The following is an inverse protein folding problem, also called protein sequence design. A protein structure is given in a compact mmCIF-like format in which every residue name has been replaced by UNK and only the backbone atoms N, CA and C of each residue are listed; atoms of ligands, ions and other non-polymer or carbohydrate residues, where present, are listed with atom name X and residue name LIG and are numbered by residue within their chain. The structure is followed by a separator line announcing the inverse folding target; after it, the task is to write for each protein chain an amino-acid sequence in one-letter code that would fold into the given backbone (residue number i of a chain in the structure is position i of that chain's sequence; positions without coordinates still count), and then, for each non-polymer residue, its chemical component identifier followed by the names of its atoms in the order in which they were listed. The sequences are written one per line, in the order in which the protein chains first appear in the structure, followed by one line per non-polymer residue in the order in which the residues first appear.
data_IF_834430754264
#
_entry.id   IF_834430754264
#
_cell.length_a   1.000
_cell.length_b   1.000
_cell.length_c   1.000
_cell.angle_alpha   90.00
_cell.angle_beta   90.00
_cell.angle_gamma   90.00
#
_symmetry.space_group_name_H-M   'P 1'
#
loop_
_entity.id
_entity.type
_entity.pdbx_description
1 polymer ?
#
# COMPACT_ATOMS: atom_id res chain seq x y z
N UNK A 1 3.82 42.39 54.92
CA UNK A 1 4.34 41.66 53.70
C UNK A 1 5.25 40.79 54.34
N UNK A 2 4.99 39.45 54.79
CA UNK A 2 3.84 38.21 54.26
C UNK A 2 4.54 36.80 53.55
N UNK A 3 4.73 35.97 54.96
CA UNK A 3 4.17 34.75 54.48
C UNK A 3 5.31 34.21 53.58
N UNK A 4 6.11 33.28 53.94
CA UNK A 4 5.22 31.91 53.90
C UNK A 4 6.16 30.99 53.05
N UNK A 5 6.46 29.05 53.20
CA UNK A 5 6.71 28.19 52.72
C UNK A 5 5.55 27.99 51.69
N UNK A 6 5.95 27.00 50.29
CA UNK A 6 5.77 25.85 50.27
C UNK A 6 6.83 24.92 48.68
N UNK A 7 7.42 24.09 49.17
CA UNK A 7 7.66 23.07 48.33
C UNK A 7 6.41 23.08 46.77
N UNK A 8 7.02 23.22 46.07
CA UNK A 8 6.31 22.02 44.93
C UNK A 8 6.92 21.93 43.96
N UNK A 9 7.11 20.31 43.14
CA UNK A 9 7.95 19.77 42.33
C UNK A 9 7.48 19.79 41.19
N UNK A 10 8.59 19.04 40.57
CA UNK A 10 7.81 18.67 38.74
C UNK A 10 8.40 20.01 38.13
N UNK A 11 9.69 19.42 36.51
CA UNK A 11 9.79 18.25 36.44
C UNK A 11 10.96 17.93 35.53
N UNK A 12 11.33 16.95 34.99
CA UNK A 12 12.85 16.61 34.64
C UNK A 12 12.80 16.84 33.65
N UNK A 13 13.42 17.57 32.44
CA UNK A 13 13.89 17.61 31.09
C UNK A 13 14.54 16.20 30.66
N UNK A 14 13.61 15.27 30.57
CA UNK A 14 13.92 14.00 29.15
C UNK A 14 12.90 12.65 29.97
N UNK A 15 11.99 13.05 29.30
CA UNK A 15 11.11 11.34 28.81
C UNK A 15 12.38 11.65 27.80
N UNK A 16 13.07 10.50 27.89
CA UNK A 16 13.38 9.50 26.81
C UNK A 16 12.38 9.29 25.59
N UNK A 17 13.18 10.52 24.89
CA UNK A 17 12.83 10.18 23.34
C UNK A 17 13.83 9.01 22.75
N UNK A 18 13.11 7.96 22.86
CA UNK A 18 13.80 6.80 22.08
C UNK A 18 13.80 7.39 20.86
N UNK A 19 14.39 8.08 20.38
CA UNK A 19 15.23 8.00 19.14
C UNK A 19 15.23 7.32 18.48
N UNK A 20 14.43 6.22 17.51
CA UNK A 20 15.08 5.33 17.04
C UNK A 20 15.87 5.61 15.86
N UNK A 21 16.79 4.83 16.13
CA UNK A 21 18.36 5.13 15.00
C UNK A 21 17.68 4.70 13.82
N UNK A 22 18.06 5.18 12.39
CA UNK A 22 17.99 4.45 11.08
C UNK A 22 19.23 3.23 10.85
N UNK A 23 18.61 2.17 10.79
CA UNK A 23 19.66 1.12 10.25
C UNK A 23 19.64 0.63 11.96
N UNK A 24 18.90 1.05 12.80
CA UNK A 24 19.47 0.11 14.11
C UNK A 24 18.55 -0.64 14.73
N UNK A 25 18.51 -2.24 14.42
CA UNK A 25 16.98 -2.99 14.89
C UNK A 25 17.05 -2.84 16.17
N UNK A 26 18.23 -3.09 17.14
CA UNK A 26 18.26 -3.22 18.57
C UNK A 26 17.90 -2.84 19.77
N UNK A 27 16.38 -1.37 18.99
CA UNK A 27 16.07 -0.66 19.74
C UNK A 27 14.40 -0.59 19.28
N UNK A 28 14.10 -1.63 18.02
CA UNK A 28 12.97 -1.68 17.29
C UNK A 28 12.09 -2.81 17.96
N UNK A 29 11.02 -2.82 18.40
CA UNK A 29 9.81 -3.25 18.74
C UNK A 29 8.73 -3.05 18.40
N UNK A 30 7.55 -3.70 18.15
CA UNK A 30 5.79 -2.94 17.73
C UNK A 30 5.86 -1.99 18.25
N UNK A 31 5.58 -1.69 19.21
CA UNK A 31 5.19 -0.58 19.83
C UNK A 31 5.77 0.57 20.10
N UNK A 32 7.34 0.32 19.66
CA UNK A 32 8.13 1.81 19.61
C UNK A 32 7.94 2.13 18.22
N UNK A 33 7.80 1.04 17.17
CA UNK A 33 7.30 1.51 15.85
C UNK A 33 6.15 2.14 15.52
N UNK A 34 4.89 1.90 16.22
CA UNK A 34 3.98 2.33 16.21
C UNK A 34 3.86 3.72 16.56
N UNK A 35 4.35 3.65 17.62
CA UNK A 35 4.78 5.16 18.06
C UNK A 35 5.21 6.18 17.24
N UNK A 36 6.38 6.03 16.80
CA UNK A 36 7.09 6.73 15.75
C UNK A 36 6.58 6.83 14.67
N UNK A 37 5.23 6.09 14.14
CA UNK A 37 4.85 5.93 12.96
C UNK A 37 3.55 7.45 13.40
N UNK A 38 2.88 6.86 14.70
CA UNK A 38 1.87 8.20 14.79
C UNK A 38 2.23 9.46 14.73
N UNK A 39 3.51 9.49 15.05
CA UNK A 39 4.68 11.27 15.00
C UNK A 39 5.23 11.47 13.56
N UNK A 40 5.05 10.53 12.91
CA UNK A 40 5.78 10.65 11.49
C UNK A 40 7.41 10.90 11.80
N UNK A 41 7.84 9.79 12.61
CA UNK A 41 9.08 10.07 12.84
C UNK A 41 9.79 8.82 12.52
N UNK A 42 8.89 7.69 11.83
CA UNK A 42 9.34 6.39 11.17
C UNK A 42 10.79 6.08 10.82
N UNK A 43 11.84 5.47 11.72
CA UNK A 43 13.03 5.38 11.19
C UNK A 43 12.98 4.45 9.58
N UNK A 44 14.29 4.66 9.46
CA UNK A 44 14.83 3.00 8.33
C UNK A 44 15.53 2.11 8.70
N UNK A 45 15.31 1.11 8.18
CA UNK A 45 14.72 0.79 6.80
C UNK A 45 13.21 1.04 6.98
N UNK A 46 12.55 1.56 5.58
CA UNK A 46 11.08 2.30 5.83
C UNK A 46 10.09 0.81 5.81
N UNK A 47 10.87 0.24 4.32
CA UNK A 47 10.20 -0.92 4.07
C UNK A 47 9.83 -2.19 5.32
N UNK A 48 10.72 -2.21 5.63
CA UNK A 48 10.58 -3.23 6.92
C UNK A 48 10.04 -2.67 7.81
N UNK A 49 9.78 -1.37 8.27
CA UNK A 49 9.48 -0.63 9.52
C UNK A 49 7.79 -1.39 8.99
N UNK A 50 7.49 -0.76 7.39
CA UNK A 50 6.00 -0.93 7.05
C UNK A 50 5.60 -2.59 7.08
N UNK A 51 6.53 -3.41 6.57
CA UNK A 51 6.06 -4.90 6.55
C UNK A 51 6.25 -5.26 7.94
N UNK A 52 6.51 -5.00 9.08
CA UNK A 52 6.08 -5.39 10.60
C UNK A 52 4.85 -5.00 10.87
N UNK A 53 5.01 -3.72 10.64
CA UNK A 53 3.59 -3.06 10.89
C UNK A 53 2.51 -3.76 10.16
N UNK A 54 1.98 -3.71 9.11
CA UNK A 54 1.52 -4.81 8.23
C UNK A 54 1.62 -6.04 8.81
N UNK A 55 1.86 -6.46 9.37
CA UNK A 55 2.55 -7.96 10.00
C UNK A 55 2.75 -8.77 8.90
N UNK A 56 3.26 -8.49 8.28
CA UNK A 56 3.92 -9.02 6.76
C UNK A 56 5.11 -9.80 7.56
N UNK A 57 5.70 -9.13 8.13
CA UNK A 57 6.84 -10.30 8.50
C UNK A 57 6.94 -9.89 10.15
N UNK A 58 7.74 -10.92 11.14
CA UNK A 58 6.88 -10.94 12.16
C UNK A 58 7.92 -9.58 12.88
N UNK A 59 8.09 -9.58 14.56
CA UNK A 59 8.53 -8.99 15.23
C UNK A 59 10.31 -8.43 15.65
N UNK A 60 10.96 -7.39 15.26
CA UNK A 60 12.24 -7.36 15.34
C UNK A 60 12.76 -8.56 16.30
N UNK A 61 12.29 -8.74 17.19
CA UNK A 61 12.71 -9.86 18.35
C UNK A 61 12.58 -11.21 17.72
N UNK A 62 12.07 -11.64 16.60
CA UNK A 62 11.93 -12.75 15.82
C UNK A 62 12.63 -12.64 14.86
N UNK A 63 12.24 -13.85 13.90
CA UNK A 63 13.10 -14.77 12.95
C UNK A 63 12.36 -13.53 11.79
N UNK A 64 13.15 -12.61 11.53
CA UNK A 64 12.90 -12.00 10.24
C UNK A 64 13.60 -12.85 8.70
N UNK A 65 14.43 -12.94 9.04
CA UNK A 65 15.83 -13.37 7.80
C UNK A 65 14.80 -14.93 7.35
N UNK A 66 14.38 -15.54 8.37
CA UNK A 66 13.14 -17.29 7.92
C UNK A 66 12.18 -16.96 7.39
N UNK A 67 11.45 -15.29 7.57
CA UNK A 67 10.05 -15.14 7.36
C UNK A 67 10.28 -14.19 6.28
N UNK A 68 10.91 -13.01 5.81
CA UNK A 68 11.69 -12.78 4.45
C UNK A 68 12.00 -13.65 3.72
N UNK A 69 12.94 -15.15 3.49
CA UNK A 69 13.18 -16.09 2.87
C UNK A 69 12.00 -16.52 2.48
N UNK A 70 11.15 -16.99 3.59
CA UNK A 70 9.88 -17.44 2.78
C UNK A 70 8.77 -17.15 1.80
N UNK A 71 8.82 -15.40 1.90
CA UNK A 71 8.09 -14.69 1.33
C UNK A 71 8.92 -14.35 -0.24
N UNK A 72 10.30 -14.02 0.01
CA UNK A 72 11.23 -14.12 -1.39
C UNK A 72 10.82 -15.74 -2.24
N UNK A 73 10.86 -16.57 -1.55
CA UNK A 73 10.83 -18.53 -1.95
C UNK A 73 8.88 -18.49 -2.77
N UNK A 74 8.25 -17.80 -1.70
CA UNK A 74 6.94 -17.39 -2.58
C UNK A 74 6.45 -16.74 -3.66
N UNK A 75 7.51 -15.78 -3.76
CA UNK A 75 7.40 -15.03 -4.77
C UNK A 75 8.23 -15.25 -6.23
N UNK A 76 8.82 -16.50 -6.13
CA UNK A 76 10.14 -17.34 -7.28
C UNK A 76 8.84 -18.30 -7.74
N UNK A 77 8.06 -19.19 -6.49
CA UNK A 77 7.08 -19.96 -7.38
C UNK A 77 6.13 -19.23 -7.83
N UNK A 78 5.80 -18.64 -7.40
CA UNK A 78 4.40 -17.65 -8.39
C UNK A 78 4.76 -17.63 -9.85
N UNK A 79 6.13 -17.01 -9.85
CA UNK A 79 6.82 -16.99 -11.25
C UNK A 79 6.95 -17.45 -11.54
N UNK A 80 7.42 -18.72 -11.39
CA UNK A 80 7.59 -19.84 -12.07
C UNK A 80 6.46 -20.91 -12.57
N UNK A 81 5.21 -20.55 -11.34
CA UNK A 81 3.94 -21.39 -12.00
C UNK A 81 3.47 -20.42 -13.00
N UNK A 82 3.27 -18.95 -12.80
CA UNK A 82 2.48 -18.15 -13.72
C UNK A 82 2.97 -17.59 -14.96
N UNK A 83 4.48 -17.99 -15.01
CA UNK A 83 5.47 -17.62 -16.61
C UNK A 83 5.35 -18.76 -17.43
N UNK A 84 4.52 -20.00 -17.77
CA UNK A 84 4.56 -21.13 -18.16
C UNK A 84 4.80 -20.42 -20.03
N UNK A 85 5.83 -21.15 -20.69
CA UNK A 85 5.71 -21.09 -21.96
C UNK A 85 4.79 -21.76 -23.04
N UNK A 86 4.13 -21.38 -23.61
CA UNK A 86 3.02 -22.15 -24.34
C UNK A 86 3.54 -23.39 -24.98
N UNK A 87 4.82 -23.12 -25.29
CA UNK A 87 5.29 -23.06 -26.55
C UNK A 87 5.88 -24.67 -26.20
N UNK A 88 6.22 -25.15 -24.78
CA UNK A 88 6.85 -25.94 -24.06
C UNK A 88 6.02 -27.37 -24.11
N UNK A 89 4.34 -26.74 -24.12
CA UNK A 89 3.52 -27.71 -24.01
C UNK A 89 2.98 -28.52 -25.34
N UNK A 90 3.13 -29.68 -25.29
CA UNK A 90 2.53 -30.70 -26.25
C UNK A 90 1.30 -30.95 -26.41
N UNK A 91 0.51 -30.73 -27.40
CA UNK A 91 -0.62 -30.79 -28.27
C UNK A 91 -1.69 -29.96 -28.01
N UNK A 92 -1.41 -28.53 -27.42
CA UNK A 92 -1.62 -27.12 -27.00
C UNK A 92 -1.27 -26.70 -28.61
N UNK A 93 -2.32 -25.53 -29.06
CA UNK A 93 -1.52 -24.39 -30.23
C UNK A 93 -2.52 -23.37 -30.22
N UNK A 94 -1.84 -22.22 -30.66
CA UNK A 94 -2.16 -20.55 -30.51
C UNK A 94 -3.48 -20.35 -30.68
N UNK A 95 -4.29 -21.42 -31.91
CA UNK A 95 -5.49 -21.42 -32.64
C UNK A 95 -6.28 -22.36 -31.19
N UNK A 96 -6.64 -23.15 -30.51
CA UNK A 96 -6.72 -23.63 -29.75
C UNK A 96 -8.46 -22.82 -29.22
N UNK A 97 -9.03 -23.18 -29.15
CA UNK A 97 -10.53 -23.01 -28.81
C UNK A 97 -11.53 -23.57 -27.16
N UNK A 98 -9.52 -24.29 -26.40
CA UNK A 98 -10.30 -25.06 -24.97
C UNK A 98 -9.83 -22.77 -24.98
N UNK A 99 -10.95 -22.94 -23.48
CA UNK A 99 -10.39 -22.89 -22.08
C UNK A 99 -9.41 -22.80 -21.27
N UNK A 100 -8.88 -23.84 -21.35
CA UNK A 100 -7.90 -24.63 -20.73
C UNK A 100 -6.61 -24.72 -21.29
N UNK A 101 -6.63 -23.61 -22.26
CA UNK A 101 -5.23 -23.39 -23.47
C UNK A 101 -4.10 -22.73 -22.74
N UNK A 102 -2.87 -23.18 -22.51
CA UNK A 102 -1.56 -22.15 -22.73
C UNK A 102 -1.70 -20.98 -22.95
N UNK A 103 -1.77 -21.37 -24.15
CA UNK A 103 -1.84 -20.09 -25.44
C UNK A 103 -2.90 -19.26 -25.24
N UNK A 104 -3.82 -19.43 -25.05
CA UNK A 104 -5.71 -18.48 -24.82
C UNK A 104 -5.07 -17.95 -23.28
N UNK A 105 -4.33 -18.07 -22.78
CA UNK A 105 -3.82 -17.90 -21.02
C UNK A 105 -2.66 -16.76 -21.36
N UNK A 106 -1.50 -17.49 -22.18
CA UNK A 106 -0.35 -16.25 -22.80
C UNK A 106 -0.88 -15.42 -23.10
N UNK A 107 -2.11 -15.43 -24.17
CA UNK A 107 -2.55 -14.10 -24.97
C UNK A 107 -3.02 -13.22 -23.74
N UNK A 108 -4.12 -14.01 -23.40
CA UNK A 108 -4.46 -12.69 -22.05
C UNK A 108 -3.34 -11.88 -21.02
N UNK A 109 -2.41 -13.03 -20.72
CA UNK A 109 -1.37 -12.18 -19.83
C UNK A 109 -0.64 -11.30 -20.40
N UNK A 110 -0.10 -11.39 -21.27
CA UNK A 110 0.20 -10.66 -22.79
C UNK A 110 -0.74 -9.00 -22.40
N UNK A 111 -2.04 -9.20 -22.73
CA UNK A 111 -2.77 -8.23 -22.89
C UNK A 111 -2.84 -7.77 -20.98
N UNK A 112 -3.06 -8.16 -20.57
CA UNK A 112 -3.03 -7.75 -19.08
C UNK A 112 -1.56 -6.97 -19.08
N UNK A 113 -0.58 -7.28 -19.11
CA UNK A 113 1.13 -6.28 -18.96
C UNK A 113 0.86 -5.66 -19.85
N UNK A 114 0.18 -5.11 -20.88
CA UNK A 114 0.11 -4.22 -21.90
C UNK A 114 -0.23 -3.06 -21.15
N UNK A 115 -2.05 -3.69 -20.57
CA UNK A 115 -2.73 -3.06 -19.62
C UNK A 115 -2.16 -1.92 -18.45
N UNK A 116 -1.61 -2.80 -17.76
CA UNK A 116 -1.01 -2.47 -16.70
C UNK A 116 0.38 -1.63 -17.01
N UNK A 117 1.60 -1.66 -18.23
CA UNK A 117 2.24 -1.00 -18.71
C UNK A 117 1.21 0.56 -19.06
N UNK A 118 0.66 0.62 -19.86
CA UNK A 118 -0.13 2.06 -19.85
C UNK A 118 -0.39 2.55 -18.77
N UNK A 119 -0.87 2.20 -17.61
CA UNK A 119 -0.41 2.70 -16.31
C UNK A 119 0.94 3.24 -15.50
N UNK A 120 1.68 2.11 -15.67
CA UNK A 120 2.63 2.33 -15.16
C UNK A 120 3.80 3.54 -15.99
N UNK A 121 3.94 3.66 -17.31
CA UNK A 121 4.66 4.61 -18.59
C UNK A 121 4.23 6.02 -17.73
N UNK A 122 2.98 6.21 -17.11
CA UNK A 122 2.56 7.84 -16.70
C UNK A 122 2.74 7.64 -15.32
N UNK A 123 3.35 6.88 -14.32
CA UNK A 123 3.11 7.01 -13.14
C UNK A 123 4.06 7.64 -12.59
N UNK A 124 3.98 9.13 -12.21
CA UNK A 124 5.03 9.81 -11.34
C UNK A 124 5.91 10.61 -12.24
N UNK A 125 5.36 10.95 -13.48
CA UNK A 125 5.87 11.61 -14.63
C UNK A 125 7.41 11.88 -14.54
N UNK A 126 7.07 13.28 -13.75
CA UNK A 126 8.28 14.25 -13.15
C UNK A 126 9.38 13.81 -12.14
N UNK A 127 9.69 12.27 -11.78
CA UNK A 127 10.66 12.02 -11.29
C UNK A 127 11.30 10.72 -12.12
N UNK A 128 12.39 11.24 -12.29
CA UNK A 128 13.48 10.41 -13.14
C UNK A 128 13.55 8.79 -12.96
N UNK A 129 12.97 8.28 -11.51
CA UNK A 129 13.67 6.89 -11.20
C UNK A 129 12.46 6.18 -11.45
N UNK A 130 10.99 6.98 -11.50
CA UNK A 130 9.89 5.81 -12.31
C UNK A 130 9.81 5.98 -14.37
N UNK A 131 10.81 6.88 -14.50
CA UNK A 131 11.16 7.05 -16.24
C UNK A 131 12.05 5.56 -16.72
N UNK A 132 12.92 5.10 -15.86
CA UNK A 132 13.73 4.03 -15.97
C UNK A 132 13.33 2.47 -16.40
N UNK A 133 13.49 2.35 -17.20
CA UNK A 133 12.76 1.10 -18.00
C UNK A 133 13.01 -0.07 -17.06
N UNK A 134 14.06 -0.14 -16.14
CA UNK A 134 14.24 -1.50 -15.00
C UNK A 134 12.90 -1.01 -13.94
N UNK A 135 13.08 -0.36 -13.56
CA UNK A 135 12.23 0.25 -12.69
C UNK A 135 10.27 -0.04 -12.88
N UNK A 136 10.15 0.68 -14.71
CA UNK A 136 8.97 0.47 -14.97
C UNK A 136 8.88 -1.51 -14.93
N UNK A 137 9.72 -2.20 -15.41
CA UNK A 137 9.40 -3.48 -15.60
C UNK A 137 9.45 -4.21 -14.34
N UNK A 138 9.47 -3.80 -13.14
CA UNK A 138 9.80 -4.08 -11.89
C UNK A 138 8.17 -4.15 -11.72
N UNK A 139 7.93 -2.53 -11.62
CA UNK A 139 6.95 -2.30 -11.28
C UNK A 139 4.85 -3.28 -11.90
N UNK A 140 5.61 -3.48 -13.81
CA UNK A 140 4.77 -4.54 -14.24
C UNK A 140 4.95 -5.83 -13.86
N UNK A 141 6.03 -6.19 -13.52
CA UNK A 141 5.96 -7.69 -13.14
C UNK A 141 5.63 -7.78 -12.02
N UNK A 142 5.51 -6.93 -10.48
CA UNK A 142 4.73 -6.69 -9.17
C UNK A 142 3.48 -7.31 -9.68
N UNK A 143 3.07 -6.08 -10.31
CA UNK A 143 1.57 -5.74 -10.87
C UNK A 143 0.76 -6.86 -11.36
N UNK A 144 1.23 -7.58 -12.10
CA UNK A 144 0.50 -8.46 -13.55
C UNK A 144 0.91 -9.85 -12.00
N UNK A 145 1.79 -10.01 -11.74
CA UNK A 145 1.86 -11.45 -10.62
C UNK A 145 1.03 -11.75 -9.84
N UNK A 146 0.83 -10.35 -9.13
CA UNK A 146 -0.24 -9.68 -7.68
C UNK A 146 -1.61 -10.50 -8.62
N UNK A 147 -1.80 -9.34 -9.67
CA UNK A 147 -3.49 -9.76 -10.27
C UNK A 147 -3.31 -10.80 -11.11
N UNK A 148 -2.73 -11.93 -11.21
CA UNK A 148 -2.84 -12.88 -11.54
C UNK A 148 -3.28 -13.87 -10.45
N UNK A 149 -2.29 -13.57 -9.55
CA UNK A 149 -2.67 -14.45 -8.00
C UNK A 149 -3.78 -13.69 -7.71
N UNK A 150 -4.50 -13.05 -7.57
CA UNK A 150 -5.59 -12.43 -6.92
C UNK A 150 -7.13 -12.20 -7.88
N UNK A 151 -7.01 -13.12 -9.06
CA UNK A 151 -8.29 -13.02 -10.17
C UNK A 151 -9.29 -12.84 -9.76
N UNK A 152 -9.91 -13.14 -8.89
CA UNK A 152 -11.14 -11.76 -8.09
C UNK A 152 -11.18 -10.75 -7.77
N UNK A 153 -10.12 -10.11 -7.65
CA UNK A 153 -9.96 -8.41 -7.56
C UNK A 153 -9.43 -8.11 -9.18
N UNK A 154 -8.28 -8.90 -9.47
CA UNK A 154 -7.37 -8.81 -10.78
C UNK A 154 -6.64 -7.28 -11.11
N UNK A 155 -6.03 -6.56 -11.77
CA UNK A 155 -5.45 -5.55 -11.69
C UNK A 155 -6.57 -4.31 -12.05
N UNK A 156 -6.47 -3.45 -11.24
CA UNK A 156 -6.71 -2.17 -11.53
C UNK A 156 -6.66 -0.64 -11.51
N UNK A 157 -6.47 -0.24 -12.50
CA UNK A 157 -6.56 1.55 -12.53
C UNK A 157 -6.12 2.08 -11.12
N UNK A 158 -5.04 2.37 -10.71
CA UNK A 158 -4.65 2.94 -9.52
C UNK A 158 -3.83 1.96 -8.81
N UNK A 159 -3.66 0.75 -8.96
CA UNK A 159 -2.53 0.22 -7.99
C UNK A 159 -1.43 0.61 -8.77
N UNK A 160 -0.60 0.81 -9.61
CA UNK A 160 0.24 1.05 -9.63
C UNK A 160 0.82 2.61 -9.02
N UNK A 161 0.20 3.25 -8.36
CA UNK A 161 0.56 4.17 -7.95
C UNK A 161 0.52 3.80 -6.49
N UNK A 162 -0.29 2.54 -6.01
CA UNK A 162 0.12 1.80 -4.60
C UNK A 162 1.44 1.50 -4.60
N UNK A 163 1.89 0.69 -6.22
CA UNK A 163 3.39 0.02 -5.52
C UNK A 163 4.21 1.11 -5.70
N UNK A 164 4.21 1.74 -6.66
CA UNK A 164 5.36 2.81 -6.93
C UNK A 164 6.11 3.43 -5.84
N UNK A 165 5.13 4.14 -4.51
CA UNK A 165 6.11 4.69 -3.41
C UNK A 165 6.45 3.35 -2.51
N UNK A 166 5.80 2.07 -2.55
CA UNK A 166 6.46 1.07 -2.08
C UNK A 166 7.63 1.03 -2.26
N UNK A 167 7.68 0.46 -3.89
CA UNK A 167 9.11 0.55 -4.48
C UNK A 167 10.24 1.60 -4.80
N UNK A 168 10.09 2.38 -4.28
CA UNK A 168 10.43 3.86 -4.27
C UNK A 168 11.37 3.89 -2.49
N UNK A 169 10.54 3.44 -1.60
CA UNK A 169 11.34 3.48 -0.16
C UNK A 169 12.17 2.07 0.03
N UNK A 170 11.81 1.13 -0.49
CA UNK A 170 12.08 0.09 -0.71
C UNK A 170 14.09 0.00 -1.25
N UNK A 171 13.73 0.73 -2.38
CA UNK A 171 14.85 1.41 -3.38
C UNK A 171 15.76 2.03 -2.79
N UNK A 172 15.45 3.38 -1.83
CA UNK A 172 15.81 4.32 -1.16
C UNK A 172 16.13 3.76 0.51
N UNK A 173 16.09 2.99 0.90
CA UNK A 173 16.34 1.98 1.96
C UNK A 173 17.78 1.59 1.61
N UNK A 174 17.82 0.89 -0.03
CA UNK A 174 18.99 0.29 -0.03
C UNK A 174 20.35 1.11 -0.45
N UNK A 175 19.89 2.24 -1.04
CA UNK A 175 20.34 3.01 -2.03
C UNK A 175 21.28 4.12 -1.19
N UNK A 176 20.84 3.95 0.42
CA UNK A 176 21.01 4.97 1.04
C UNK A 176 22.22 4.58 2.51
N UNK A 177 21.98 3.15 2.34
CA UNK A 177 21.85 2.37 3.67
C UNK A 177 23.38 2.37 3.55
N UNK A 178 24.16 2.69 5.15
CA UNK A 178 25.21 2.45 5.70
C UNK A 178 25.67 1.59 5.85
N UNK A 179 27.46 1.81 5.16
CA UNK A 179 28.14 0.92 4.89
C UNK A 179 28.12 -0.74 5.44
N UNK A 180 28.66 -0.02 6.99
CA UNK A 180 28.48 -0.95 8.58
C UNK A 180 26.98 -1.38 8.84
N UNK A 181 26.33 -2.64 8.47
CA UNK A 181 25.22 -2.83 8.93
C UNK A 181 24.99 -4.51 9.54
N UNK A 182 24.26 -4.63 10.41
CA UNK A 182 24.14 -5.78 11.41
C UNK A 182 24.06 -6.87 10.11
N UNK A 183 23.73 -8.05 10.43
CA UNK A 183 23.71 -9.28 9.71
C UNK A 183 22.72 -9.33 8.76
N UNK A 184 21.68 -9.54 9.55
CA UNK A 184 20.39 -9.16 9.47
C UNK A 184 19.83 -8.44 8.28
N UNK A 185 20.79 -6.63 8.52
CA UNK A 185 19.94 -5.84 7.86
C UNK A 185 20.51 -5.79 6.54
N UNK A 186 22.24 -6.47 6.28
CA UNK A 186 22.81 -6.81 4.51
C UNK A 186 21.79 -7.93 3.84
N UNK A 187 20.88 -8.98 4.99
CA UNK A 187 20.12 -9.53 4.00
C UNK A 187 18.94 -9.13 3.60
N UNK A 188 18.17 -8.18 4.48
CA UNK A 188 17.13 -7.35 4.39
C UNK A 188 16.90 -6.47 3.18
N UNK A 189 18.48 -5.73 3.00
CA UNK A 189 18.91 -4.68 2.14
C UNK A 189 19.73 -5.03 1.04
N UNK A 190 19.39 -6.69 0.47
CA UNK A 190 20.10 -7.20 -0.47
C UNK A 190 19.22 -6.45 -2.28
N UNK A 191 20.26 -6.20 -3.02
CA UNK A 191 19.72 -5.32 -4.01
C UNK A 191 19.08 -6.24 -5.08
N UNK A 192 19.38 -7.97 -5.12
CA UNK A 192 18.86 -8.52 -6.10
C UNK A 192 17.11 -8.94 -5.69
N UNK A 193 17.03 -8.58 -4.40
CA UNK A 193 15.46 -9.15 -3.79
C UNK A 193 14.21 -7.50 -3.87
N UNK A 194 14.93 -6.65 -4.59
CA UNK A 194 13.83 -5.22 -4.25
C UNK A 194 12.60 -5.81 -5.29
N UNK A 195 12.85 -6.36 -6.22
CA UNK A 195 11.32 -7.20 -7.11
C UNK A 195 10.50 -7.72 -5.91
N UNK A 196 11.10 -8.51 -5.10
CA UNK A 196 10.14 -9.33 -4.23
C UNK A 196 10.00 -9.32 -3.11
N UNK A 197 10.84 -8.25 -2.47
CA UNK A 197 10.79 -7.64 -1.29
C UNK A 197 9.17 -6.22 -1.62
N UNK A 198 9.41 -6.06 -2.99
CA UNK A 198 8.63 -5.12 -3.29
C UNK A 198 6.97 -5.96 -3.37
N UNK A 199 6.95 -6.93 -4.11
CA UNK A 199 5.36 -7.48 -4.09
C UNK A 199 5.17 -8.02 -2.86
N UNK A 200 5.99 -8.53 -1.90
CA UNK A 200 5.63 -8.95 -0.19
C UNK A 200 4.66 -7.73 0.26
N UNK A 201 5.36 -6.31 0.24
CA UNK A 201 4.66 -5.37 0.51
C UNK A 201 3.87 -5.28 0.04
N UNK A 202 3.48 -4.95 -1.46
CA UNK A 202 2.44 -4.01 -1.64
C UNK A 202 1.12 -5.48 -1.99
N UNK A 203 1.57 -6.71 -1.73
CA UNK A 203 0.62 -7.96 -1.14
C UNK A 203 -0.01 -7.63 0.60
N UNK A 204 0.88 -7.22 0.88
CA UNK A 204 0.71 -6.96 2.66
C UNK A 204 -0.56 -5.71 2.48
N UNK A 205 -0.29 -4.37 1.84
CA UNK A 205 -0.77 -3.25 1.99
C UNK A 205 -2.38 -3.83 1.05
N UNK A 206 -2.25 -4.36 0.47
CA UNK A 206 -3.47 -4.75 -0.46
C UNK A 206 -4.73 -5.84 0.21
N UNK A 207 -3.89 -6.33 1.40
CA UNK A 207 -4.74 -7.04 1.78
C UNK A 207 -5.69 -5.85 3.18
N UNK A 208 -5.75 -5.09 3.24
CA UNK A 208 -6.50 -3.94 3.48
C UNK A 208 -7.08 -2.83 2.25
N UNK A 209 -6.69 -3.05 1.00
CA UNK A 209 -7.21 -2.15 0.30
C UNK A 209 -8.02 -3.00 -0.90
N UNK A 210 -8.03 -4.07 -1.03
CA UNK A 210 -8.30 -4.75 -1.85
C UNK A 210 -9.99 -4.84 -1.92
N UNK A 211 -10.50 -5.12 -0.73
CA UNK A 211 -12.20 -4.38 -0.47
C UNK A 211 -12.50 -3.05 -1.33
N UNK A 212 -11.46 -2.24 -1.88
CA UNK A 212 -11.88 -0.98 -2.47
C UNK A 212 -11.95 -0.92 -3.78
N UNK A 213 -11.54 -2.30 -4.50
CA UNK A 213 -10.95 -2.56 -6.06
C UNK A 213 -11.93 -3.80 -6.40
N UNK A 214 -12.80 -4.28 -5.29
CA UNK A 214 -13.59 -5.48 -5.67
C UNK A 214 -15.25 -4.65 -6.20
N UNK A 215 -15.62 -5.14 -6.99
CA UNK A 215 -17.29 -4.59 -7.86
C UNK A 215 -18.43 -5.35 -7.79
N UNK A 216 -18.31 -5.66 -6.61
CA UNK A 216 -19.50 -6.78 -6.19
C UNK A 216 -19.15 -8.37 -6.52
N UNK A 217 -20.14 -8.80 -7.15
CA UNK A 217 -19.90 -9.94 -7.98
C UNK A 217 -19.06 -10.09 -9.10
N UNK A 218 -18.79 -9.17 -9.84
CA UNK A 218 -17.94 -8.67 -11.51
C UNK A 218 -16.46 -9.32 -11.14
N UNK A 219 -16.25 -10.72 -11.34
CA UNK A 219 -14.77 -10.95 -11.40
C UNK A 219 -14.25 -10.59 -13.09
N UNK A 220 -13.11 -9.74 -12.59
CA UNK A 220 -12.35 -9.45 -14.12
C UNK A 220 -11.93 -11.14 -15.08
N UNK A 221 -12.23 -10.44 -16.26
CA UNK A 221 -11.35 -11.78 -16.94
C UNK A 221 -10.19 -12.17 -16.95
N UNK A 222 -9.59 -13.09 -17.42
CA UNK A 222 -8.12 -12.81 -17.13
C UNK A 222 -7.29 -11.71 -18.17
N UNK A 223 -7.75 -11.52 -18.70
CA UNK A 223 -6.88 -9.92 -19.52
C UNK A 223 -6.90 -8.65 -18.69
N UNK A 224 -7.38 -8.84 -17.41
CA UNK A 224 -7.56 -7.64 -16.83
C UNK A 224 -9.81 -6.68 -17.18
N UNK A 225 -9.93 -7.42 -18.02
CA UNK A 225 -11.17 -6.59 -18.67
C UNK A 225 -12.52 -6.40 -17.77
N UNK A 226 -13.09 -6.07 -17.29
CA UNK A 226 -14.57 -6.07 -16.49
C UNK A 226 -15.44 -6.50 -17.70
N UNK A 227 -16.15 -7.50 -17.57
CA UNK A 227 -17.40 -8.06 -18.25
C UNK A 227 -18.04 -7.02 -18.35
N UNK A 228 -18.81 -6.80 -19.65
CA UNK A 228 -19.63 -5.80 -19.54
C UNK A 228 -21.31 -6.25 -18.91
N UNK A 229 -21.56 -6.18 -17.13
CA UNK A 229 -23.10 -6.50 -16.74
C UNK A 229 -24.04 -5.98 -17.29
N UNK A 230 -25.05 -6.84 -17.78
CA UNK A 230 -26.19 -6.16 -17.32
C UNK A 230 -27.21 -6.35 -16.49
N UNK A 231 -26.84 -6.54 -15.59
CA UNK A 231 -27.02 -6.35 -13.55
C UNK A 231 -27.48 -5.37 -13.13
N UNK A 232 -27.78 -4.81 -12.24
CA UNK A 232 -28.23 -3.83 -11.70
C UNK A 232 -27.22 -4.03 -10.03
N UNK A 233 -26.53 -3.31 -9.72
CA UNK A 233 -26.09 -3.04 -8.45
C UNK A 233 -26.09 -3.81 -6.94
N UNK A 234 -25.18 -4.65 -7.02
CA UNK A 234 -24.76 -4.35 -5.30
C UNK A 234 -23.84 -3.03 -4.32
N UNK A 235 -24.35 -2.21 -3.85
CA UNK A 235 -23.41 -1.05 -3.47
C UNK A 235 -22.48 -1.43 -3.29
N UNK A 236 -20.74 -1.19 -4.50
CA UNK A 236 -19.71 -1.19 -4.45
C UNK A 236 -18.92 -1.31 -2.28
N UNK A 237 -18.25 -1.73 -1.61
CA UNK A 237 -17.76 -1.34 -0.86
C UNK A 237 -17.28 -0.71 -0.59
N UNK A 238 -16.54 0.09 -1.56
CA UNK A 238 -16.42 1.15 -1.45
C UNK A 238 -17.57 2.28 -0.92
N UNK A 239 -18.66 2.21 -1.32
CA UNK A 239 -19.49 3.16 -1.35
C UNK A 239 -20.18 3.32 0.34
N UNK A 240 -20.24 1.92 0.91
CA UNK A 240 -20.81 1.15 2.09
C UNK A 240 -19.75 2.04 2.79
N UNK A 241 -18.44 1.60 3.01
CA UNK A 241 -17.47 1.93 3.64
C UNK A 241 -17.38 3.95 3.59
N UNK A 242 -17.66 4.53 3.10
CA UNK A 242 -17.89 6.31 2.83
C UNK A 242 -19.05 6.67 3.80
N UNK A 243 -20.37 5.77 2.87
CA UNK A 243 -21.44 5.73 3.81
C UNK A 243 -21.29 5.72 5.43
N UNK A 244 -20.62 4.51 6.05
CA UNK A 244 -20.35 4.32 7.58
C UNK A 244 -19.47 5.33 7.92
N UNK A 245 -18.26 6.01 7.12
CA UNK A 245 -17.55 6.72 7.79
C UNK A 245 -18.22 8.34 7.69
N UNK A 246 -19.40 8.78 7.11
CA UNK A 246 -19.95 9.80 6.88
C UNK A 246 -21.00 9.64 8.28
N UNK A 247 -21.66 8.60 8.69
CA UNK A 247 -23.01 8.39 9.30
C UNK A 247 -21.77 8.07 10.92
N UNK A 248 -21.16 7.36 11.11
CA UNK A 248 -20.10 7.52 12.74
C UNK A 248 -19.45 7.91 12.68
N UNK A 249 -18.56 8.96 11.92
CA UNK A 249 -17.75 9.79 12.41
C UNK A 249 -18.18 11.20 11.71
N UNK A 250 -17.84 11.64 10.60
CA UNK A 250 -18.61 13.05 10.25
C UNK A 250 -19.61 13.57 10.81
N UNK A 251 -20.81 12.72 10.85
CA UNK A 251 -22.03 13.38 11.25
C UNK A 251 -21.69 13.71 12.82
N UNK A 252 -21.23 12.83 13.55
CA UNK A 252 -20.95 13.24 14.99
C UNK A 252 -20.24 14.28 15.54
N UNK A 253 -19.02 14.05 14.70
CA UNK A 253 -18.37 15.38 14.92
C UNK A 253 -17.81 16.80 14.19
N UNK A 254 -18.73 16.74 13.02
CA UNK A 254 -18.90 18.13 12.63
C UNK A 254 -20.29 18.17 11.65
N UNK A 255 -21.80 18.39 11.98
CA UNK A 255 -22.31 18.00 11.20
C UNK A 255 -23.10 19.27 10.40
N UNK A 256 -21.81 20.23 10.52
CA UNK A 256 -21.87 21.21 9.47
C UNK A 256 -21.77 20.75 8.19
N UNK A 257 -20.38 20.28 8.33
CA UNK A 257 -19.52 19.70 7.24
C UNK A 257 -20.64 19.17 6.62
N UNK A 258 -21.42 17.45 6.71
CA UNK A 258 -21.97 16.72 6.68
C UNK A 258 -23.35 17.77 5.74
N UNK A 259 -23.77 18.61 6.68
CA UNK A 259 -25.15 19.51 6.22
C UNK A 259 -24.47 19.93 5.08
N UNK A 260 -23.38 20.72 5.05
CA UNK A 260 -23.52 21.32 4.19
C UNK A 260 -23.48 20.75 2.54
N UNK A 261 -22.58 19.82 2.62
CA UNK A 261 -22.10 18.53 1.57
C UNK A 261 -23.75 18.12 1.39
N UNK A 262 -24.27 17.94 1.55
CA UNK A 262 -26.01 17.13 1.23
C UNK A 262 -26.41 18.53 0.72
N UNK A 263 -26.66 19.60 1.18
CA UNK A 263 -27.18 20.79 0.59
C UNK A 263 -26.40 21.34 -1.02
N UNK A 264 -25.40 21.00 -1.14
CA UNK A 264 -24.98 21.07 -2.05
C UNK A 264 -24.74 19.72 -3.22
N UNK A 265 -25.64 18.48 -2.95
CA UNK A 265 -25.74 17.44 -3.32
C UNK A 265 -24.29 17.05 -3.86
N UNK A 266 -23.24 17.03 -3.16
CA UNK A 266 -21.92 16.47 -2.90
C UNK A 266 -22.05 14.88 -2.08
N UNK A 267 -21.71 13.82 -2.37
CA UNK A 267 -21.65 12.71 -2.08
C UNK A 267 -19.91 12.34 -1.76
N UNK A 268 -19.63 11.77 -0.69
CA UNK A 268 -18.66 11.35 -0.55
C UNK A 268 -17.56 10.27 -0.98
N UNK A 269 -18.57 9.53 -2.53
CA UNK A 269 -17.70 9.08 -3.17
C UNK A 269 -17.65 9.31 -4.36
N UNK A 270 -17.37 11.12 -4.56
CA UNK A 270 -17.17 11.77 -5.95
C UNK A 270 -15.88 11.68 -5.21
N UNK A 271 -15.20 11.67 -4.31
CA UNK A 271 -14.21 12.19 -3.97
C UNK A 271 -13.17 11.15 -3.30
N UNK A 272 -13.93 10.46 -2.58
CA UNK A 272 -13.76 9.20 -1.29
C UNK A 272 -13.04 7.80 -2.03
N UNK A 273 -13.91 7.34 -3.15
CA UNK A 273 -13.14 6.62 -4.47
C UNK A 273 -11.61 6.71 -4.64
N UNK A 274 -11.62 7.57 -4.49
CA UNK A 274 -10.03 8.15 -5.05
C UNK A 274 -9.13 8.22 -4.17
N UNK A 275 -9.37 8.32 -2.88
CA UNK A 275 -9.31 8.71 -2.16
C UNK A 275 -8.44 7.49 -1.50
N UNK A 276 -9.29 6.67 -1.29
CA UNK A 276 -9.34 5.17 -0.54
C UNK A 276 -8.11 4.28 -1.68
N UNK A 277 -8.76 4.38 -3.19
CA UNK A 277 -8.15 3.26 -3.89
C UNK A 277 -6.66 3.64 -3.75
N UNK A 278 -5.98 4.91 -4.06
CA UNK A 278 -4.74 5.32 -3.84
C UNK A 278 -3.88 5.82 -2.66
N UNK A 279 -4.72 5.78 -1.75
CA UNK A 279 -3.94 5.60 -0.20
C UNK A 279 -3.90 7.17 -0.44
N UNK A 280 -4.72 7.95 -0.45
CA UNK A 280 -4.55 9.70 -0.34
C UNK A 280 -3.19 9.94 -1.76
N UNK A 281 -2.50 9.07 -2.34
CA UNK A 281 -1.11 9.23 -2.91
C UNK A 281 -1.42 10.76 -3.80
N UNK A 282 -2.37 11.38 -4.12
CA UNK A 282 -2.80 12.24 -4.90
C UNK A 282 -3.40 13.45 -4.51
N UNK A 283 -3.36 13.66 -2.82
CA UNK A 283 -3.29 14.39 -1.97
C UNK A 283 -2.08 15.02 -1.51
N UNK A 284 -1.46 13.95 -1.49
CA UNK A 284 -0.19 14.49 -0.67
C UNK A 284 0.82 14.55 -1.72
N UNK A 285 2.24 15.55 -1.17
CA UNK A 285 3.78 15.04 -2.21
C UNK A 285 3.95 13.72 -1.79
N UNK A 286 4.96 13.43 -2.74
CA UNK A 286 5.31 12.72 -2.71
C UNK A 286 6.63 12.24 -1.56
N UNK A 287 7.32 13.33 -0.99
CA UNK A 287 7.78 13.23 -0.02
C UNK A 287 6.70 13.34 1.67
N UNK A 288 5.59 13.56 1.49
CA UNK A 288 4.56 13.25 2.52
C UNK A 288 4.60 11.83 2.50
N UNK A 289 3.84 10.96 1.61
CA UNK A 289 3.60 9.85 1.53
C UNK A 289 4.23 8.72 2.16
N UNK A 290 5.21 8.72 2.49
CA UNK A 290 5.86 7.44 3.52
C UNK A 290 5.46 8.18 5.13
N UNK A 291 5.01 9.02 5.36
CA UNK A 291 4.96 9.58 6.80
C UNK A 291 3.54 9.51 6.75
N UNK A 292 2.43 9.56 6.14
CA UNK A 292 1.26 9.16 6.25
C UNK A 292 0.86 8.01 5.95
N UNK A 293 1.55 7.11 5.22
CA UNK A 293 1.66 5.77 5.44
C UNK A 293 1.72 4.81 6.23
N UNK A 294 3.46 5.51 6.78
CA UNK A 294 3.58 5.36 8.37
C UNK A 294 2.63 5.38 9.26
N UNK A 295 1.14 6.34 9.16
CA UNK A 295 0.65 6.30 10.24
C UNK A 295 -0.47 5.40 9.89
N UNK A 296 -1.12 5.38 8.69
CA UNK A 296 -2.19 4.60 8.28
C UNK A 296 -1.52 2.85 8.75
N UNK A 297 -0.28 2.75 8.37
CA UNK A 297 0.12 1.30 8.34
C UNK A 297 0.40 0.53 10.13
N UNK A 298 0.41 2.03 11.08
CA UNK A 298 0.59 1.71 12.37
C UNK A 298 -0.37 0.81 13.61
N UNK A 299 -1.58 0.34 13.16
CA UNK A 299 -2.43 -0.63 13.57
C UNK A 299 -2.88 -1.48 12.83
N UNK A 300 -1.77 -2.07 12.21
CA UNK A 300 -2.04 -3.26 11.17
C UNK A 300 -2.79 -3.01 9.54
N UNK A 301 -2.98 -4.41 9.36
CA UNK A 301 -3.70 -4.71 7.75
C UNK A 301 -4.69 -4.19 7.36
N UNK A 302 -5.97 -4.42 8.46
CA UNK A 302 -7.20 -3.54 8.32
C UNK A 302 -6.97 -1.97 8.41
N UNK A 303 -5.86 -1.47 8.05
CA UNK A 303 -6.08 0.05 7.76
C UNK A 303 -6.55 0.66 8.73
N UNK A 304 -6.85 0.50 9.95
CA UNK A 304 -7.80 1.17 11.18
C UNK A 304 -7.78 2.97 10.91
N UNK A 305 -6.47 3.55 10.48
CA UNK A 305 -7.02 5.01 10.70
C UNK A 305 -7.29 5.84 9.48
N UNK A 306 -7.30 4.82 8.23
CA UNK A 306 -8.12 5.45 7.12
C UNK A 306 -9.36 6.69 7.14
N UNK A 307 -10.55 6.26 7.84
CA UNK A 307 -11.55 6.80 8.03
C UNK A 307 -11.22 8.20 8.94
N UNK A 308 -9.92 8.23 9.86
CA UNK A 308 -9.59 9.58 10.83
C UNK A 308 -9.01 10.42 9.37
N UNK A 309 -8.43 10.03 8.34
CA UNK A 309 -7.47 10.90 7.34
C UNK A 309 -8.68 11.46 6.56
N UNK A 310 -9.99 10.49 6.14
CA UNK A 310 -11.15 11.38 5.50
C UNK A 310 -11.29 12.45 5.88
N UNK A 311 -12.02 11.82 7.75
CA UNK A 311 -12.64 13.27 8.49
C UNK A 311 -11.56 14.38 8.78
N UNK A 312 -10.16 14.14 8.83
CA UNK A 312 -9.58 15.29 9.41
C UNK A 312 -9.31 16.10 8.05
N UNK A 313 -9.40 15.50 6.68
CA UNK A 313 -9.46 16.42 5.32
C UNK A 313 -10.72 17.21 5.16
N UNK A 314 -11.63 17.03 5.36
CA UNK A 314 -12.80 17.05 5.25
C UNK A 314 -13.07 18.65 6.41
N UNK A 315 -12.47 18.26 7.38
CA UNK A 315 -12.43 19.49 8.28
C UNK A 315 -11.81 20.17 8.40
N UNK A 316 -10.13 20.12 7.92
CA UNK A 316 -9.15 20.56 7.47
C UNK A 316 -10.05 22.03 6.02
N UNK A 317 -10.43 21.54 5.35
CA UNK A 317 -10.89 21.91 4.08
C UNK A 317 -11.77 23.26 4.50
N UNK A 318 -12.60 23.12 5.78
CA UNK A 318 -14.03 24.07 5.88
C UNK A 318 -13.03 25.00 6.67
N UNK A 319 -11.55 24.74 6.85
CA UNK A 319 -10.91 26.43 7.76
C UNK A 319 -10.30 26.82 6.76
N UNK A 320 -10.41 26.44 5.66
CA UNK A 320 -9.43 27.49 4.37
C UNK A 320 -10.38 28.04 3.80
N UNK A 321 -11.82 28.01 3.92
CA UNK A 321 -12.90 28.41 3.64
C UNK A 321 -13.52 29.53 4.33
N UNK A 322 -13.37 29.83 5.22
CA UNK A 322 -13.45 30.99 5.93
C UNK A 322 -11.91 31.59 5.99
#
# INVERSE_FOLDING_TARGET
MDKANSDDSSSSPSQNNMDIGDYDLSEWNLECLKQAAVEHRLARPRGLAWAILLQALPSPQADIVASLRSHRMFYDDIKMKLSMDPRAVIGDDPLSQSDESVWKQHFCDNELKAVITQDVVRTFPDELYFRDKDVQDTMVRVLFFWARSHSHVGYRQGMHEIVAPILFELFQDRRFAPKELSQILKYVLDDDYLEHDSYMLFNAVMRGLERFYTTGEIVPTPSGRLPTSKTVHNPNEVIRYLDQVKEEFLVPLDHEVASHLASCNITMELFGIRWLRLLFGREFTRGEIPHLWGFIFADGPSLPHIHFIIVAMLISLRNICE
#
